data_IF_278777378853
#
_entry.id   IF_278777378853
#
_cell.length_a   1.000
_cell.length_b   1.000
_cell.length_c   1.000
_cell.angle_alpha   90.00
_cell.angle_beta   90.00
_cell.angle_gamma   90.00
#
_symmetry.space_group_name_H-M   'P 1'
#
loop_
_entity.id
_entity.type
_entity.pdbx_description
1 polymer ?
#
# COMPACT_ATOMS: atom_id res chain seq x y z
N UNK A 1 9.36 -18.94 -9.42
CA UNK A 1 8.86 -17.96 -9.65
C UNK A 1 7.36 -17.74 -10.02
N UNK A 2 6.86 -18.12 -11.19
CA UNK A 2 5.66 -18.37 -11.75
C UNK A 2 4.59 -19.13 -10.99
N UNK A 3 5.03 -19.98 -10.42
CA UNK A 3 4.21 -20.84 -9.79
C UNK A 3 4.18 -20.53 -8.43
N UNK A 4 5.00 -20.06 -7.75
CA UNK A 4 4.62 -18.54 -6.28
C UNK A 4 4.08 -17.53 -6.55
N UNK A 5 3.93 -16.98 -7.40
CA UNK A 5 2.48 -15.97 -8.06
C UNK A 5 1.33 -16.95 -7.94
N UNK A 6 1.05 -18.33 -8.52
CA UNK A 6 -0.09 -18.38 -8.62
C UNK A 6 -0.64 -18.95 -7.05
N UNK A 7 0.37 -19.71 -6.29
CA UNK A 7 0.06 -20.03 -4.80
C UNK A 7 -0.44 -18.58 -3.72
N UNK A 8 0.05 -17.46 -3.89
CA UNK A 8 0.21 -15.93 -3.51
C UNK A 8 -1.91 -15.34 -3.85
N UNK A 9 -1.98 -15.96 -5.10
CA UNK A 9 -2.90 -15.78 -5.26
C UNK A 9 -4.11 -16.76 -4.98
N UNK A 10 -3.51 -17.53 -5.06
CA UNK A 10 -5.01 -18.59 -4.39
C UNK A 10 -5.15 -18.30 -2.80
N UNK A 11 -4.42 -17.99 -2.13
CA UNK A 11 -4.32 -17.78 -0.95
C UNK A 11 -5.00 -15.98 -0.46
N UNK A 12 -4.78 -15.34 -1.59
CA UNK A 12 -5.25 -14.05 -1.21
C UNK A 12 -7.04 -14.29 -1.37
N UNK A 13 -7.64 -15.47 -2.06
CA UNK A 13 -9.17 -15.59 -2.37
C UNK A 13 -10.02 -15.20 -1.30
N UNK A 14 -9.92 -15.49 0.08
CA UNK A 14 -10.87 -16.22 0.80
C UNK A 14 -10.69 -15.63 1.71
N UNK A 15 -10.01 -14.55 2.29
CA UNK A 15 -9.78 -13.51 3.40
C UNK A 15 -10.71 -13.01 3.63
N UNK A 16 -11.45 -12.77 4.48
CA UNK A 16 -12.21 -11.87 5.01
C UNK A 16 -11.91 -10.91 5.19
N UNK A 17 -11.10 -10.54 6.26
CA UNK A 17 -10.49 -9.86 7.21
C UNK A 17 -8.48 -9.40 7.07
N UNK A 18 -7.86 -8.81 7.28
CA UNK A 18 -6.16 -9.11 7.48
C UNK A 18 -6.10 -10.06 8.19
N UNK A 19 -4.89 -10.84 8.33
CA UNK A 19 -4.93 -12.47 8.69
C UNK A 19 -3.85 -11.86 10.36
N UNK A 20 -3.54 -12.67 11.34
CA UNK A 20 -2.85 -12.22 12.31
C UNK A 20 -1.10 -11.97 11.92
N UNK A 21 -0.69 -10.64 12.08
CA UNK A 21 1.04 -10.56 11.89
C UNK A 21 1.76 -11.32 13.26
N UNK A 22 2.69 -11.66 12.93
CA UNK A 22 3.54 -12.15 14.33
C UNK A 22 4.24 -11.25 14.54
N UNK A 23 5.04 -10.06 13.55
CA UNK A 23 5.38 -8.95 14.02
C UNK A 23 4.74 -7.78 14.93
N UNK A 24 3.84 -8.33 15.15
CA UNK A 24 2.35 -6.82 16.02
C UNK A 24 1.48 -8.19 17.11
N UNK A 25 1.99 -8.57 17.61
CA UNK A 25 1.34 -9.23 18.62
C UNK A 25 0.28 -9.06 19.32
N UNK A 26 1.37 -7.06 19.78
CA UNK A 26 0.60 -6.69 20.97
C UNK A 26 -0.92 -6.01 20.51
N UNK A 27 -1.86 -5.64 21.61
CA UNK A 27 -3.14 -4.58 21.02
C UNK A 27 -3.24 -3.77 20.99
N UNK A 28 -2.21 -2.87 20.50
CA UNK A 28 -1.64 -1.69 19.79
C UNK A 28 -1.55 -2.21 18.37
N UNK A 29 -2.74 -1.97 17.45
CA UNK A 29 -2.65 -1.91 15.68
C UNK A 29 -2.20 -0.88 15.36
N UNK A 30 -1.21 0.14 15.94
CA UNK A 30 -1.03 1.32 15.22
C UNK A 30 0.11 1.22 14.12
N UNK A 31 0.76 0.39 14.55
CA UNK A 31 2.06 0.02 14.19
C UNK A 31 1.44 -1.04 12.82
N UNK A 32 0.74 -1.68 12.42
CA UNK A 32 0.54 -2.73 11.53
C UNK A 32 -0.41 -1.83 10.60
N UNK A 33 -1.09 -0.89 10.86
CA UNK A 33 -2.06 -0.17 10.02
C UNK A 33 -0.93 1.24 9.56
N UNK A 34 0.18 1.80 10.24
CA UNK A 34 0.94 2.56 9.43
C UNK A 34 2.00 1.83 8.23
N UNK A 35 2.59 0.68 8.66
CA UNK A 35 3.33 -0.07 7.95
C UNK A 35 2.70 -0.78 6.56
N UNK A 36 1.46 -0.99 6.71
CA UNK A 36 0.97 -1.79 5.83
C UNK A 36 0.26 -0.66 4.74
N UNK A 37 0.19 0.69 5.93
CA UNK A 37 -0.21 2.52 4.95
C UNK A 37 0.83 2.55 3.41
N UNK A 38 1.94 2.35 4.81
CA UNK A 38 3.26 3.29 3.83
C UNK A 38 3.45 1.84 2.97
N UNK A 39 3.62 0.91 2.96
CA UNK A 39 4.04 -0.64 2.26
C UNK A 39 2.99 -0.37 0.47
N UNK A 40 1.74 -0.42 0.79
CA UNK A 40 1.08 0.39 -0.01
C UNK A 40 1.38 1.46 -1.13
N UNK A 41 1.84 2.60 -0.73
CA UNK A 41 2.17 3.93 -1.31
C UNK A 41 3.37 3.67 -2.37
N UNK A 42 4.29 2.99 -1.71
CA UNK A 42 5.45 2.57 -1.68
C UNK A 42 5.76 1.61 -2.73
N UNK A 43 4.82 0.54 -2.81
CA UNK A 43 4.91 -0.36 -4.20
C UNK A 43 3.90 -0.20 -5.30
N UNK A 44 2.85 1.29 -4.71
CA UNK A 44 2.22 1.75 -6.29
C UNK A 44 2.93 2.45 -6.37
N UNK A 45 4.02 3.53 -5.85
CA UNK A 45 5.29 4.55 -6.75
C UNK A 45 5.94 3.86 -7.34
N UNK A 46 6.70 2.47 -6.72
CA UNK A 46 7.91 1.61 -7.39
C UNK A 46 7.18 1.06 -8.87
N UNK A 47 5.82 0.50 -8.70
CA UNK A 47 5.10 -0.63 -9.68
C UNK A 47 5.03 1.03 -10.87
N UNK A 48 4.20 1.77 -10.66
CA UNK A 48 4.04 2.96 -11.22
C UNK A 48 5.16 3.64 -12.03
N UNK A 49 6.52 3.78 -11.40
CA UNK A 49 7.80 3.43 -12.21
C UNK A 49 8.00 2.54 -13.08
N UNK A 50 7.78 1.78 -13.06
CA UNK A 50 8.16 0.30 -13.60
C UNK A 50 7.19 -0.31 -14.43
N UNK A 51 6.30 0.64 -14.93
CA UNK A 51 5.11 0.25 -16.04
C UNK A 51 4.64 -1.17 -15.39
N UNK A 52 4.57 -1.45 -14.47
CA UNK A 52 3.42 -3.04 -13.72
C UNK A 52 2.47 -2.41 -13.58
N UNK A 53 1.69 -4.14 -13.08
CA UNK A 53 -0.01 -3.87 -13.01
C UNK A 53 0.50 -3.85 -11.18
N UNK A 54 -0.73 -2.87 -10.71
CA UNK A 54 -0.76 -2.56 -9.10
C UNK A 54 -1.69 -3.00 -8.57
N UNK A 55 -2.16 -4.55 -9.39
CA UNK A 55 -2.89 -5.69 -8.62
C UNK A 55 -1.41 -6.16 -7.23
N UNK A 56 -0.45 -6.12 -7.86
CA UNK A 56 0.35 -6.89 -6.85
C UNK A 56 0.80 -5.52 -5.50
N UNK A 57 0.48 -4.55 -5.82
CA UNK A 57 -0.10 -3.99 -4.24
C UNK A 57 -1.52 -3.80 -3.52
N UNK A 58 -2.42 -4.94 -4.29
CA UNK A 58 -3.73 -4.92 -3.79
C UNK A 58 -3.81 -5.57 -2.25
N UNK A 59 -2.83 -6.13 -1.99
CA UNK A 59 -2.89 -7.37 -1.15
C UNK A 59 -2.40 -6.28 0.10
N UNK A 60 -1.60 -5.26 0.46
CA UNK A 60 -1.40 -4.19 1.17
C UNK A 60 -2.79 -3.03 1.34
N UNK A 61 -3.15 -2.64 -0.05
CA UNK A 61 -4.46 -2.35 0.20
C UNK A 61 -5.76 -2.77 1.03
N UNK A 62 -5.82 -4.43 0.60
CA UNK A 62 -6.95 -5.09 1.62
C UNK A 62 -6.56 -4.86 2.93
N UNK A 63 -5.18 -5.04 3.65
CA UNK A 63 -4.52 -5.06 4.93
C UNK A 63 -4.66 -3.55 5.67
N UNK A 64 -4.43 -2.69 5.14
CA UNK A 64 -4.52 -1.39 5.48
C UNK A 64 -5.89 -1.10 5.66
N UNK A 65 -6.57 -1.23 4.94
CA UNK A 65 -8.32 -0.61 4.94
C UNK A 65 -8.95 -1.39 5.86
N UNK A 66 -8.43 -2.76 6.26
CA UNK A 66 -9.51 -3.05 7.03
C UNK A 66 -8.70 -2.99 8.90
N UNK A 67 -7.68 -2.28 9.06
CA UNK A 67 -6.62 -2.30 10.14
C UNK A 67 -7.01 -0.59 10.52
N UNK A 68 -6.77 0.03 9.46
CA UNK A 68 -6.69 1.50 9.57
C UNK A 68 -8.04 2.04 10.07
N UNK A 69 -8.27 3.30 10.60
CA UNK A 69 -9.32 4.01 10.93
C UNK A 69 -9.45 5.20 9.77
N UNK A 70 -10.31 4.67 9.10
CA UNK A 70 -11.11 6.02 7.64
C UNK A 70 -10.87 7.78 8.11
N UNK A 71 -10.56 7.86 8.97
CA UNK A 71 -9.87 9.51 9.72
C UNK A 71 -8.53 9.16 9.18
N UNK A 72 -7.65 8.58 9.91
CA UNK A 72 -6.41 8.35 9.25
C UNK A 72 -6.01 8.53 7.81
N UNK A 73 -6.64 7.33 7.38
CA UNK A 73 -6.14 7.71 5.60
C UNK A 73 -6.74 8.98 4.93
N UNK A 74 -7.78 9.55 5.09
CA UNK A 74 -8.12 10.52 4.85
C UNK A 74 -7.44 11.89 5.09
N UNK A 75 -6.92 12.19 6.15
CA UNK A 75 -5.93 13.10 7.11
C UNK A 75 -4.47 12.70 6.47
N UNK A 76 -3.88 11.65 6.38
CA UNK A 76 -3.05 11.00 5.14
C UNK A 76 -2.43 11.66 3.69
N UNK A 77 -4.01 11.17 3.18
CA UNK A 77 -3.77 11.49 1.77
C UNK A 77 -4.08 13.67 1.53
N UNK A 78 -4.97 14.01 2.55
CA UNK A 78 -4.93 15.48 2.64
C UNK A 78 -3.48 15.78 2.67
N UNK A 79 -2.89 15.30 3.61
CA UNK A 79 -1.65 15.89 4.24
C UNK A 79 -0.18 15.24 3.20
N UNK A 80 -0.49 14.43 2.29
CA UNK A 80 0.29 13.87 1.47
C UNK A 80 -0.22 15.30 -0.30
N UNK A 81 -0.99 15.26 -0.55
CA UNK A 81 -1.97 16.11 -1.34
C UNK A 81 -1.68 17.93 -0.99
N UNK A 82 -1.41 18.24 0.19
CA UNK A 82 -0.83 19.57 0.45
C UNK A 82 0.49 19.75 0.46
N UNK A 83 1.80 18.62 0.35
CA UNK A 83 2.79 18.50 0.81
C UNK A 83 3.64 18.45 -0.17
N UNK A 84 2.88 18.11 -2.04
CA UNK A 84 3.42 17.73 -3.20
C UNK A 84 3.88 19.22 -3.62
N UNK A 85 4.90 19.53 -3.95
CA UNK A 85 5.11 20.84 -4.72
C UNK A 85 4.69 20.89 -6.31
N UNK A 86 4.62 21.83 -6.86
CA UNK A 86 4.15 22.04 -8.28
C UNK A 86 5.72 21.19 -8.82
N UNK A 87 5.24 20.77 -9.99
CA UNK A 87 5.98 20.41 -10.98
C UNK A 87 6.98 21.08 -11.22
N UNK A 88 8.42 19.83 -11.52
CA UNK A 88 9.34 20.38 -12.50
C UNK A 88 9.40 19.80 -13.46
N UNK A 89 8.62 19.86 -14.35
CA UNK A 89 9.03 19.92 -16.25
C UNK A 89 9.00 21.34 -17.06
N UNK A 90 9.96 21.65 -17.12
CA UNK A 90 10.13 22.45 -18.03
C UNK A 90 11.25 22.83 -18.28
N UNK A 91 12.40 22.22 -18.86
CA UNK A 91 13.76 23.00 -19.79
C UNK A 91 14.26 21.75 -20.02
N UNK A 92 14.83 21.54 -21.56
CA UNK A 92 14.44 21.91 -22.76
C UNK A 92 15.18 20.83 -23.98
N UNK A 93 14.05 20.35 -24.68
CA UNK A 93 15.02 19.34 -25.66
C UNK A 93 15.25 20.45 -26.63
N UNK A 94 16.65 20.57 -26.86
CA UNK A 94 17.58 20.44 -28.72
C UNK A 94 18.57 19.48 -27.82
#
# INVERSE_FOLDING_TARGET
MAEEINQLKKKQGDYLTAPFDPRFPNTNQTKNCYQNYLDYYRCVKTVKANGKDIKVCEWYHRVFKSLCPVSWVRMTTCLIKNSTPLKKGSLMQT
#
